data_IF_870333766810
#
_entry.id   IF_870333766810
#
_cell.length_a   1.000
_cell.length_b   1.000
_cell.length_c   1.000
_cell.angle_alpha   90.00
_cell.angle_beta   90.00
_cell.angle_gamma   90.00
#
_symmetry.space_group_name_H-M   'P 1'
#
loop_
_entity.id
_entity.type
_entity.pdbx_description
1 polymer ?
#
# COMPACT_ATOMS: atom_id res chain seq x y z
N UNK A 1 -10.34 -35.48 4.42
CA UNK A 1 -10.30 -33.71 3.58
C UNK A 1 -11.52 -33.48 3.89
N UNK A 2 -11.85 -32.69 5.26
CA UNK A 2 -13.17 -32.26 5.57
C UNK A 2 -13.71 -31.08 4.49
N UNK A 3 -15.12 -31.28 5.26
CA UNK A 3 -15.72 -29.79 4.90
C UNK A 3 -16.31 -28.79 4.89
N UNK A 4 -15.13 -27.78 5.16
CA UNK A 4 -15.12 -26.26 5.59
C UNK A 4 -14.52 -25.04 4.73
N UNK A 5 -15.33 -25.26 3.41
CA UNK A 5 -15.43 -23.65 2.94
C UNK A 5 -15.81 -22.53 3.63
N UNK A 6 -14.94 -22.03 4.15
CA UNK A 6 -15.53 -20.37 4.73
C UNK A 6 -16.51 -20.18 3.49
N UNK A 7 -17.58 -20.15 3.97
CA UNK A 7 -18.38 -19.06 3.36
C UNK A 7 -17.63 -17.76 3.27
N UNK A 8 -17.93 -17.27 1.92
CA UNK A 8 -17.48 -15.30 2.07
C UNK A 8 -15.77 -15.36 1.81
N UNK A 9 -14.78 -16.18 1.03
CA UNK A 9 -13.89 -16.21 0.38
C UNK A 9 -13.92 -15.16 -0.69
N UNK A 10 -13.02 -14.35 -0.17
CA UNK A 10 -13.26 -13.56 -1.49
C UNK A 10 -11.43 -12.74 -1.81
N UNK A 11 -10.65 -13.43 -2.93
CA UNK A 11 -9.46 -13.67 -3.40
C UNK A 11 -9.28 -11.72 -3.72
N UNK A 12 -8.85 -10.85 -3.89
CA UNK A 12 -8.56 -9.73 -4.78
C UNK A 12 -7.56 -9.13 -4.60
N UNK A 13 -6.37 -9.39 -5.55
CA UNK A 13 -5.21 -8.66 -5.94
C UNK A 13 -5.30 -7.59 -6.17
N UNK A 14 -3.92 -6.51 -5.39
CA UNK A 14 -3.18 -5.37 -5.10
C UNK A 14 -3.42 -4.85 -6.43
N UNK A 15 -3.12 -5.59 -7.61
CA UNK A 15 -3.28 -4.44 -8.83
C UNK A 15 -4.34 -4.91 -9.51
N UNK A 16 -5.53 -5.29 -9.23
CA UNK A 16 -6.67 -5.06 -9.65
C UNK A 16 -7.82 -4.01 -9.00
N UNK A 17 -7.40 -3.56 -7.58
CA UNK A 17 -7.56 -2.52 -6.84
C UNK A 17 -7.07 -1.08 -7.02
N UNK A 18 -5.37 -1.11 -7.02
CA UNK A 18 -5.08 -0.09 -7.73
C UNK A 18 -4.64 -0.11 -9.23
N UNK A 19 -5.11 0.64 -10.07
CA UNK A 19 -4.86 0.60 -11.25
C UNK A 19 -3.93 2.14 -11.12
N UNK A 20 -2.88 1.33 -11.89
CA UNK A 20 -1.46 2.22 -11.96
C UNK A 20 -1.67 3.11 -13.32
N UNK A 21 -0.88 4.10 -13.25
CA UNK A 21 -0.62 4.66 -14.69
C UNK A 21 0.22 4.30 -15.42
N UNK A 22 -0.20 3.07 -16.55
CA UNK A 22 0.56 2.60 -17.41
C UNK A 22 0.69 3.53 -18.69
N UNK A 23 1.77 4.73 -18.42
CA UNK A 23 1.71 5.47 -19.85
C UNK A 23 2.39 4.64 -20.73
N UNK A 24 3.03 3.63 -20.73
CA UNK A 24 4.47 3.17 -21.20
C UNK A 24 3.69 1.66 -22.48
N UNK A 25 2.43 1.63 -22.97
CA UNK A 25 2.25 1.44 -23.88
C UNK A 25 2.35 0.07 -25.37
N UNK A 26 4.07 0.62 -25.12
CA UNK A 26 4.74 0.49 -26.35
C UNK A 26 6.31 -0.19 -26.55
N UNK A 27 6.13 -0.88 -24.90
CA UNK A 27 7.45 -1.81 -24.99
C UNK A 27 7.22 -3.32 -24.48
N UNK A 28 7.66 -4.09 -25.66
CA UNK A 28 7.14 -5.40 -25.15
C UNK A 28 8.49 -6.17 -24.93
N UNK A 29 9.30 -7.10 -24.10
CA UNK A 29 7.92 -7.29 -22.74
C UNK A 29 7.35 -5.85 -22.17
N UNK A 30 6.50 -5.76 -21.29
CA UNK A 30 6.37 -4.68 -20.51
C UNK A 30 6.85 -4.91 -19.44
N UNK A 31 7.03 -3.86 -18.98
CA UNK A 31 7.80 -3.55 -17.69
C UNK A 31 7.23 -3.96 -16.74
N UNK A 32 7.56 -4.45 -15.14
CA UNK A 32 6.34 -4.11 -14.29
C UNK A 32 6.01 -3.22 -13.81
N UNK A 33 4.40 -2.93 -13.70
CA UNK A 33 3.97 -1.51 -13.10
C UNK A 33 4.39 -1.34 -11.37
N UNK A 34 5.06 -0.11 -11.13
CA UNK A 34 4.98 0.41 -9.67
C UNK A 34 4.15 -0.49 -8.98
N UNK A 35 3.43 -0.97 -8.97
CA UNK A 35 2.68 -1.63 -8.18
C UNK A 35 2.49 -3.09 -8.01
N UNK A 36 2.64 -3.50 -9.43
CA UNK A 36 3.21 -4.90 -9.25
C UNK A 36 4.46 -4.78 -8.88
N UNK A 37 5.92 -4.03 -8.87
CA UNK A 37 7.28 -4.28 -7.95
C UNK A 37 6.76 -4.03 -6.54
N UNK A 38 5.61 -3.01 -6.11
CA UNK A 38 5.72 -3.19 -4.28
C UNK A 38 4.91 -4.35 -4.41
N UNK A 39 3.73 -4.94 -4.82
CA UNK A 39 3.33 -6.81 -4.57
C UNK A 39 4.22 -7.16 -4.71
N UNK A 40 5.31 -7.59 -5.38
CA UNK A 40 6.37 -8.53 -5.34
C UNK A 40 7.13 -8.53 -4.51
N UNK A 41 7.94 -7.24 -3.98
CA UNK A 41 8.37 -6.72 -2.83
C UNK A 41 8.01 -7.15 -1.62
N UNK A 42 6.44 -6.68 -1.37
CA UNK A 42 5.44 -7.65 -0.14
C UNK A 42 5.60 -8.85 -0.42
N UNK A 43 5.48 -9.90 -1.32
CA UNK A 43 5.59 -11.57 -1.24
C UNK A 43 6.68 -11.75 -0.82
N UNK A 44 7.76 -10.90 -1.28
CA UNK A 44 9.03 -11.47 -0.45
C UNK A 44 9.59 -10.93 0.73
N UNK A 45 8.90 -11.09 1.40
CA UNK A 45 8.97 -10.00 3.07
C UNK A 45 10.17 -9.06 2.67
N UNK A 46 9.93 -8.28 1.62
CA UNK A 46 11.05 -6.72 1.71
C UNK A 46 10.45 -5.65 2.52
N UNK A 47 10.88 -4.63 3.11
CA UNK A 47 10.68 -4.01 3.66
C UNK A 47 11.53 -2.41 3.44
N UNK A 48 10.31 -2.08 2.84
CA UNK A 48 10.96 -0.53 1.68
C UNK A 48 9.79 0.39 1.57
N UNK A 49 9.97 1.22 1.10
CA UNK A 49 8.74 2.42 0.34
C UNK A 49 8.93 2.44 -1.24
N UNK A 50 7.89 2.40 -1.59
CA UNK A 50 8.00 2.98 -3.37
C UNK A 50 6.91 3.98 -3.86
N UNK A 51 7.26 5.09 -4.55
CA UNK A 51 6.07 5.99 -5.03
C UNK A 51 5.89 5.58 -6.53
N UNK A 52 4.38 5.34 -6.61
CA UNK A 52 4.05 4.81 -8.02
C UNK A 52 2.44 6.17 -8.38
N UNK A 53 2.42 6.55 -9.07
CA UNK A 53 1.07 6.94 -10.06
C UNK A 53 0.18 5.95 -9.90
N UNK A 54 -1.02 6.45 -9.46
CA UNK A 54 -2.26 5.48 -9.88
C UNK A 54 -3.86 6.68 -9.50
N UNK A 55 -4.80 5.47 -10.53
CA UNK A 55 -5.94 6.53 -10.56
C UNK A 55 -7.04 5.95 -9.87
N UNK A 56 -7.40 6.75 -8.71
CA UNK A 56 -8.53 6.96 -8.09
C UNK A 56 -10.05 7.28 -8.32
N UNK A 57 -10.57 6.32 -8.50
CA UNK A 57 -12.26 6.62 -8.82
C UNK A 57 -13.23 7.17 -7.92
N UNK A 58 -13.82 7.94 -8.24
CA UNK A 58 -14.67 8.76 -6.85
C UNK A 58 -16.15 8.50 -7.41
N UNK A 59 -17.10 8.70 -6.37
CA UNK A 59 -18.45 8.56 -6.81
C UNK A 59 -19.31 8.11 -8.02
N UNK A 60 -18.83 6.39 -7.43
CA UNK A 60 -19.26 5.09 -8.19
C UNK A 60 -18.67 5.14 -10.07
N UNK A 61 -17.29 5.60 -10.14
CA UNK A 61 -16.95 5.73 -11.09
C UNK A 61 -16.67 6.63 -11.70
N UNK A 62 -17.27 7.85 -11.68
CA UNK A 62 -17.81 9.49 -12.30
C UNK A 62 -16.46 10.23 -12.68
N UNK A 63 -15.78 10.25 -11.37
CA UNK A 63 -14.65 11.27 -11.36
C UNK A 63 -13.83 10.10 -11.42
N UNK A 64 -12.30 10.37 -11.90
CA UNK A 64 -10.86 9.94 -11.97
C UNK A 64 -10.23 10.54 -11.40
N UNK A 65 -9.05 10.84 -10.70
CA UNK A 65 -8.22 11.40 -10.34
C UNK A 65 -6.97 10.68 -9.74
N UNK A 66 -5.59 11.17 -11.18
CA UNK A 66 -4.60 10.69 -11.21
C UNK A 66 -3.89 11.31 -9.95
N UNK A 67 -3.33 10.52 -9.00
CA UNK A 67 -2.67 10.52 -7.81
C UNK A 67 -1.42 10.24 -7.00
N UNK A 68 -0.50 10.49 -6.96
CA UNK A 68 1.01 9.90 -6.49
C UNK A 68 0.74 9.84 -4.85
N UNK A 69 1.08 8.45 -5.21
CA UNK A 69 1.24 7.72 -3.59
C UNK A 69 2.35 6.80 -3.49
N UNK A 70 3.06 7.02 -1.98
CA UNK A 70 3.79 6.48 -1.78
C UNK A 70 3.61 5.09 -0.75
N UNK A 71 3.76 3.88 -1.18
CA UNK A 71 3.80 3.36 0.09
C UNK A 71 5.09 2.66 0.75
N UNK A 72 4.54 2.43 1.85
CA UNK A 72 5.31 1.47 2.77
C UNK A 72 4.91 0.30 3.58
N UNK A 73 5.41 -0.45 2.99
CA UNK A 73 5.48 -2.22 3.53
C UNK A 73 6.54 -2.79 4.22
N UNK A 74 6.07 -3.51 5.21
CA UNK A 74 7.08 -4.14 5.88
C UNK A 74 6.20 -5.69 5.96
N UNK A 75 6.96 -6.14 6.48
CA UNK A 75 6.67 -7.98 7.26
C UNK A 75 5.77 -8.15 8.07
N UNK A 76 4.65 -8.27 8.74
CA UNK A 76 4.00 -8.89 10.05
C UNK A 76 4.64 -10.58 10.86
N UNK A 77 5.65 -9.28 11.80
CA UNK A 77 6.08 -10.33 12.71
C UNK A 77 7.11 -11.29 11.78
N UNK A 78 7.51 -12.48 12.72
CA UNK A 78 8.57 -12.98 12.13
C UNK A 78 8.06 -14.07 11.17
N UNK A 79 9.04 -14.02 9.99
CA UNK A 79 8.40 -14.00 8.28
C UNK A 79 8.77 -16.12 8.85
N UNK A 80 8.75 -16.41 9.47
CA UNK A 80 8.54 -18.06 9.78
C UNK A 80 7.34 -18.51 10.68
N UNK A 81 7.16 -17.35 10.71
CA UNK A 81 5.55 -17.80 11.50
C UNK A 81 4.23 -17.16 10.85
N UNK A 82 4.84 -15.93 10.16
CA UNK A 82 3.77 -15.20 9.79
C UNK A 82 4.08 -15.15 8.00
N UNK A 83 3.25 -15.46 6.66
CA UNK A 83 3.61 -15.09 5.21
C UNK A 83 2.87 -13.63 4.99
N UNK A 84 2.19 -13.15 5.80
CA UNK A 84 1.44 -11.80 5.32
C UNK A 84 2.70 -10.80 5.92
N UNK A 85 2.71 -9.68 4.36
CA UNK A 85 3.31 -8.36 4.83
C UNK A 85 1.67 -7.38 4.86
N UNK A 86 2.27 -6.33 5.63
CA UNK A 86 1.58 -4.97 6.01
C UNK A 86 2.11 -4.05 4.66
N UNK A 87 0.78 -2.92 3.99
CA UNK A 87 1.37 -2.28 3.04
C UNK A 87 0.87 -1.20 3.66
N UNK A 88 0.89 0.23 3.62
CA UNK A 88 0.56 1.60 3.87
C UNK A 88 0.47 2.16 2.73
N UNK A 89 -0.69 2.57 2.08
CA UNK A 89 -0.68 3.87 0.85
C UNK A 89 -0.60 5.54 1.57
N UNK A 90 0.05 5.93 1.61
CA UNK A 90 -0.07 8.14 1.81
C UNK A 90 0.19 8.48 0.43
N UNK A 91 -0.96 9.59 0.41
CA UNK A 91 -0.67 10.21 -0.67
C UNK A 91 0.31 11.69 -0.78
N UNK A 92 1.30 11.69 -1.78
CA UNK A 92 2.21 12.48 -1.49
C UNK A 92 1.86 13.95 -2.64
N UNK A 93 2.12 15.06 -2.02
CA UNK A 93 3.45 15.33 -0.87
C UNK A 93 2.51 15.44 0.37
N UNK A 94 1.43 15.34 0.72
CA UNK A 94 0.70 15.26 2.29
C UNK A 94 0.71 14.29 3.15
N UNK A 95 1.05 13.82 3.81
CA UNK A 95 0.38 12.61 4.65
C UNK A 95 1.48 12.34 5.99
N UNK A 96 2.75 12.39 5.26
CA UNK A 96 3.82 12.32 5.60
C UNK A 96 4.40 12.64 7.12
N UNK A 97 3.71 13.68 7.47
CA UNK A 97 3.96 14.76 8.25
C UNK A 97 2.86 14.81 8.97
N UNK A 98 2.63 14.56 10.18
CA UNK A 98 1.59 14.97 11.58
C UNK A 98 2.34 16.01 12.67
N UNK A 99 1.05 17.28 12.75
CA UNK A 99 1.19 18.27 13.46
C UNK A 99 1.39 17.76 15.14
N UNK A 100 1.97 17.73 15.89
CA UNK A 100 1.66 17.15 17.40
C UNK A 100 1.53 18.47 18.02
N UNK A 101 0.69 18.70 18.69
CA UNK A 101 0.57 19.71 20.07
C UNK A 101 1.34 19.18 20.99
N UNK A 102 2.08 19.35 21.34
CA UNK A 102 2.73 19.69 22.70
C UNK A 102 1.79 20.55 23.85
N UNK A 103 1.13 19.65 24.75
CA UNK A 103 0.13 20.09 25.80
C UNK A 103 1.56 20.80 27.02
N UNK A 104 1.26 22.01 27.36
CA UNK A 104 2.54 22.53 27.75
C UNK A 104 2.38 22.11 29.60
N UNK A 105 1.56 20.97 29.75
CA UNK A 105 1.78 20.51 31.09
C UNK A 105 2.21 19.58 31.43
N UNK A 106 2.65 18.86 30.74
CA UNK A 106 2.86 17.80 30.81
C UNK A 106 4.68 17.40 31.04
N UNK A 107 5.48 18.31 30.86
CA UNK A 107 6.46 18.40 31.29
C UNK A 107 6.58 18.13 33.57
N UNK A 108 6.71 16.37 33.49
CA UNK A 108 7.06 16.00 34.69
C UNK A 108 8.51 17.00 35.05
N UNK A 109 8.50 17.89 36.25
CA UNK A 109 9.38 18.54 36.88
C UNK A 109 9.93 17.39 37.13
N UNK A 110 10.89 15.89 37.00
CA UNK A 110 12.01 15.67 38.45
C UNK A 110 12.79 16.32 39.52
N UNK A 111 12.51 16.30 40.43
CA UNK A 111 13.03 16.97 41.46
C UNK A 111 14.10 15.54 41.99
#
# INVERSE_FOLDING_TARGET
LGPYRKQNYHSIDLDMVEIPDNLMHFVHPLPLSKIQQVRKDMIQSNEDHKSARVKKHFDDMRRIEEVEQRYFYATLGDKESNPFSLGIAVRFPYGEFDIRTTDPQTQKVEI
#
